data_IF_516587306154
#
_entry.id   IF_516587306154
#
_cell.length_a   1.000
_cell.length_b   1.000
_cell.length_c   1.000
_cell.angle_alpha   90.00
_cell.angle_beta   90.00
_cell.angle_gamma   90.00
#
_symmetry.space_group_name_H-M   'P 1'
#
loop_
_entity.id
_entity.type
_entity.pdbx_description
1 polymer ?
#
# COMPACT_ATOMS: atom_id res chain seq x y z
N UNK A 1 10.69 12.33 12.24
CA UNK A 1 9.50 11.70 11.45
C UNK A 1 9.63 10.86 11.69
N UNK A 2 8.39 9.74 11.96
CA UNK A 2 8.05 8.64 12.67
C UNK A 2 8.22 7.81 11.74
N UNK A 3 9.74 6.53 11.27
CA UNK A 3 10.02 5.75 10.22
C UNK A 3 8.76 4.25 10.52
N UNK A 4 8.30 4.50 9.48
CA UNK A 4 6.84 3.58 9.70
C UNK A 4 7.36 1.99 9.39
N UNK A 5 7.09 1.28 10.13
CA UNK A 5 7.48 -0.03 10.24
C UNK A 5 7.03 -1.33 8.83
N UNK A 6 7.61 -1.67 8.59
CA UNK A 6 7.04 -2.59 6.97
C UNK A 6 7.71 -3.71 6.87
N UNK A 7 7.81 -4.54 6.31
CA UNK A 7 8.56 -5.69 5.51
C UNK A 7 8.18 -5.55 3.95
N UNK A 8 8.98 -5.55 3.11
CA UNK A 8 9.01 -5.74 1.84
C UNK A 8 9.45 -6.51 1.13
N UNK A 9 8.68 -7.54 0.32
CA UNK A 9 8.77 -8.95 -0.22
C UNK A 9 7.85 -9.42 -1.50
N UNK A 10 8.87 -10.12 -1.95
CA UNK A 10 8.07 -10.97 -3.12
C UNK A 10 7.34 -11.80 -2.34
N UNK A 11 5.68 -12.10 -3.47
CA UNK A 11 4.80 -12.89 -3.01
C UNK A 11 4.97 -14.29 -3.55
N UNK A 12 5.19 -15.14 -3.01
CA UNK A 12 5.33 -16.32 -3.18
C UNK A 12 4.14 -16.76 -4.46
N UNK A 13 2.54 -16.45 -4.53
CA UNK A 13 2.08 -17.22 -5.02
C UNK A 13 1.32 -16.41 -5.78
N UNK A 14 1.76 -14.83 -5.89
CA UNK A 14 1.30 -13.83 -7.30
C UNK A 14 1.85 -13.18 -7.96
N UNK A 15 3.17 -13.72 -8.36
CA UNK A 15 3.78 -13.11 -9.09
C UNK A 15 4.09 -11.44 -8.74
N UNK A 16 3.83 -10.94 -7.52
CA UNK A 16 3.57 -9.48 -7.04
C UNK A 16 4.75 -8.93 -6.06
N UNK A 17 5.05 -8.09 -5.59
CA UNK A 17 5.81 -7.38 -4.63
C UNK A 17 4.73 -7.06 -3.41
N UNK A 18 4.97 -6.92 -2.06
CA UNK A 18 3.61 -6.92 -1.08
C UNK A 18 4.32 -6.52 0.20
N UNK A 19 4.27 -5.14 0.64
CA UNK A 19 4.06 -5.03 1.71
C UNK A 19 3.65 -4.81 2.80
N UNK A 20 3.67 -5.45 4.68
CA UNK A 20 3.16 -5.44 5.54
C UNK A 20 3.58 -4.62 6.55
N UNK A 21 3.03 -4.08 7.16
CA UNK A 21 2.93 -3.14 8.86
C UNK A 21 3.81 -4.63 9.03
N UNK A 22 4.61 -4.21 10.28
CA UNK A 22 5.09 -5.26 11.17
C UNK A 22 4.26 -5.37 12.30
N UNK A 23 3.34 -3.73 12.49
CA UNK A 23 2.34 -3.62 13.95
C UNK A 23 1.58 -3.55 13.37
N UNK A 24 0.48 -4.07 14.18
CA UNK A 24 -0.88 -4.43 13.95
C UNK A 24 -1.71 -2.36 13.87
N UNK A 25 -2.01 -2.32 12.88
CA UNK A 25 -2.47 -1.08 12.25
C UNK A 25 -3.64 -1.50 10.86
N UNK A 26 -4.65 -0.52 11.81
CA UNK A 26 -5.97 -0.41 10.77
C UNK A 26 -5.33 0.95 9.78
N UNK A 27 -5.52 0.85 8.52
CA UNK A 27 -5.22 1.69 7.49
C UNK A 27 -6.71 2.27 7.23
N UNK A 28 -6.93 3.87 7.44
CA UNK A 28 -8.07 4.11 7.15
C UNK A 28 -8.05 4.53 5.29
N UNK A 29 -8.63 3.83 4.55
CA UNK A 29 -8.53 3.53 3.17
C UNK A 29 -9.70 5.06 2.76
N UNK A 30 -10.23 5.74 3.73
CA UNK A 30 -10.97 7.27 3.33
C UNK A 30 -9.82 7.76 3.12
N UNK A 31 -8.83 8.18 3.54
CA UNK A 31 -7.89 9.48 3.71
C UNK A 31 -6.86 9.01 2.07
N UNK A 32 -7.00 7.77 1.97
CA UNK A 32 -5.79 7.37 1.03
C UNK A 32 -6.72 7.77 -0.40
N UNK A 33 -7.82 7.30 -0.35
CA UNK A 33 -8.64 7.40 -1.57
C UNK A 33 -8.95 8.79 -2.30
N UNK A 34 -8.57 9.87 -1.17
CA UNK A 34 -9.08 11.40 -1.57
C UNK A 34 -7.50 12.17 -1.82
N UNK A 35 -6.24 11.46 -2.22
CA UNK A 35 -4.86 11.27 -2.81
C UNK A 35 -4.79 10.56 -3.73
N UNK A 36 -5.00 9.63 -4.27
CA UNK A 36 -4.78 9.02 -5.42
C UNK A 36 -6.17 8.58 -6.32
N UNK A 37 -5.98 8.30 -7.37
CA UNK A 37 -6.82 7.78 -8.35
C UNK A 37 -7.32 6.60 -8.14
N UNK A 38 -8.33 6.25 -7.85
CA UNK A 38 -8.97 4.87 -7.45
C UNK A 38 -9.50 4.39 -8.35
N UNK A 39 -9.40 2.91 -8.81
CA UNK A 39 -9.92 2.19 -9.95
C UNK A 39 -10.73 1.16 -9.32
N UNK A 40 -10.90 0.78 -8.03
CA UNK A 40 -12.07 -0.13 -7.29
C UNK A 40 -12.06 -0.04 -5.81
N UNK A 41 -12.88 0.05 -5.02
CA UNK A 41 -13.43 0.93 -4.16
C UNK A 41 -13.99 -0.33 -3.39
N UNK A 42 -13.90 -0.88 -2.48
CA UNK A 42 -14.45 -2.16 -1.29
C UNK A 42 -14.67 -1.51 -0.30
N UNK A 43 -14.95 -2.31 0.99
CA UNK A 43 -14.76 -1.92 2.56
C UNK A 43 -14.02 -2.52 3.23
N UNK A 44 -12.89 -3.59 2.44
CA UNK A 44 -11.53 -3.72 2.99
C UNK A 44 -10.58 -3.86 2.09
N UNK A 45 -10.88 -3.36 0.95
CA UNK A 45 -9.65 -3.25 0.04
C UNK A 45 -10.00 -1.57 -0.59
N UNK A 46 -8.75 -0.91 -1.16
CA UNK A 46 -9.04 -0.19 -2.29
C UNK A 46 -7.66 -0.43 -3.51
N UNK A 47 -8.06 -0.16 -4.36
CA UNK A 47 -7.01 -0.13 -5.71
C UNK A 47 -6.94 1.07 -6.12
N UNK A 48 -5.57 1.26 -6.17
CA UNK A 48 -5.47 3.26 -6.33
C UNK A 48 -4.12 2.82 -7.79
N UNK A 49 -4.34 4.01 -8.75
CA UNK A 49 -3.61 3.58 -9.88
C UNK A 49 -2.35 4.82 -9.12
N UNK A 50 -1.18 4.80 -9.37
CA UNK A 50 -0.18 5.37 -9.36
C UNK A 50 1.05 5.24 -10.45
N UNK A 51 0.75 6.34 -11.47
CA UNK A 51 1.58 6.36 -12.98
C UNK A 51 0.87 5.01 -14.04
N UNK A 52 1.24 4.12 -14.26
CA UNK A 52 0.65 2.74 -14.63
C UNK A 52 1.07 1.22 -13.64
N UNK A 53 1.15 1.80 -12.89
CA UNK A 53 0.95 0.72 -11.70
C UNK A 53 -0.51 0.74 -10.59
N UNK A 54 -0.85 -0.54 -10.86
CA UNK A 54 -1.98 -0.99 -9.54
C UNK A 54 -1.58 -1.05 -8.36
N UNK A 55 -1.92 -0.82 -7.52
CA UNK A 55 -1.22 -1.38 -5.90
C UNK A 55 -2.59 -1.38 -4.95
N UNK A 56 -2.91 -2.18 -4.78
CA UNK A 56 -3.76 -2.82 -3.98
C UNK A 56 -3.91 -2.51 -2.29
N UNK A 57 -4.46 -1.72 -1.93
CA UNK A 57 -4.29 -1.01 -0.19
C UNK A 57 -5.34 -1.77 0.35
N UNK A 58 -4.85 -3.06 1.75
CA UNK A 58 -5.49 -3.79 2.31
C UNK A 58 -6.06 -3.01 3.74
N UNK A 59 -6.81 -2.73 4.38
CA UNK A 59 -7.17 -2.16 5.15
C UNK A 59 -6.62 -2.71 6.79
N UNK A 60 -5.70 -3.77 6.52
CA UNK A 60 -5.50 -4.40 7.40
C UNK A 60 -3.73 -4.40 7.42
N UNK A 61 -3.15 -3.24 6.71
CA UNK A 61 -1.77 -2.91 6.92
C UNK A 61 -1.10 -3.78 5.99
N UNK A 62 -1.90 -4.50 4.98
CA UNK A 62 -0.92 -4.77 3.40
C UNK A 62 -1.26 -4.32 2.38
N UNK A 63 -0.15 -3.97 1.43
CA UNK A 63 -0.06 -3.23 0.38
C UNK A 63 0.33 -4.33 -0.89
N UNK A 64 -0.15 -4.58 -1.98
CA UNK A 64 0.34 -5.43 -3.40
C UNK A 64 0.87 -4.40 -4.59
N UNK A 65 1.59 -4.64 -4.87
CA UNK A 65 1.93 -4.05 -6.05
C UNK A 65 2.22 -4.88 -7.08
N UNK A 66 1.06 -4.63 -8.21
CA UNK A 66 1.14 -5.35 -9.81
C UNK A 66 2.37 -4.95 -10.33
N UNK A 67 2.81 -6.12 -10.96
CA UNK A 67 3.63 -5.81 -12.21
C UNK A 67 4.73 -4.62 -12.47
N UNK A 68 5.46 -4.67 -11.00
CA UNK A 68 6.34 -3.54 -10.56
C UNK A 68 7.40 -4.34 -9.81
N UNK A 69 8.72 -3.64 -10.47
CA UNK A 69 10.15 -4.59 -10.11
C UNK A 69 11.05 -3.36 -9.61
N UNK A 70 10.38 -2.09 -9.18
CA UNK A 70 11.51 -0.98 -9.09
C UNK A 70 11.46 -1.18 -7.14
N UNK A 71 12.35 -1.90 -6.13
CA UNK A 71 12.45 -1.73 -5.10
C UNK A 71 12.12 -0.48 -4.39
N UNK A 72 12.70 0.86 -4.87
CA UNK A 72 13.31 1.83 -4.45
C UNK A 72 11.57 2.37 -4.10
N UNK A 73 11.02 2.69 -5.45
CA UNK A 73 10.26 3.25 -5.73
C UNK A 73 8.60 2.41 -4.86
N UNK A 74 8.89 0.94 -4.63
CA UNK A 74 7.98 0.41 -3.72
C UNK A 74 8.15 0.74 -2.12
N UNK A 75 8.92 1.24 -1.78
CA UNK A 75 9.49 1.57 -0.28
C UNK A 75 8.93 3.11 -0.42
N UNK A 76 9.10 3.63 -0.85
CA UNK A 76 9.10 4.96 -0.92
C UNK A 76 7.02 5.18 -1.19
N UNK A 77 6.70 4.55 -2.11
CA UNK A 77 5.53 4.76 -2.19
C UNK A 77 4.67 4.32 -0.98
N UNK A 78 4.94 2.97 -0.22
CA UNK A 78 4.18 2.06 0.55
C UNK A 78 4.30 3.30 2.05
N UNK A 79 5.89 3.43 2.58
CA UNK A 79 5.74 4.66 3.39
C UNK A 79 4.80 5.47 2.92
N UNK A 80 4.67 6.60 2.15
CA UNK A 80 3.74 7.61 1.82
C UNK A 80 2.34 7.03 2.06
N UNK A 81 1.87 5.61 1.65
CA UNK A 81 0.56 5.36 1.65
C UNK A 81 0.57 5.23 3.69
N UNK A 82 1.03 4.52 3.44
CA UNK A 82 1.28 4.12 5.41
C UNK A 82 0.69 5.58 6.19
N UNK A 83 2.11 6.67 5.97
CA UNK A 83 1.77 7.83 6.71
C UNK A 83 0.14 8.49 6.22
N UNK A 84 -0.20 8.38 5.31
CA UNK A 84 -1.74 9.02 5.14
C UNK A 84 -2.64 8.21 5.54
N UNK A 85 -2.62 7.17 5.86
CA UNK A 85 -3.54 5.68 6.12
C UNK A 85 -3.67 5.58 7.82
N UNK A 86 -2.39 6.02 8.64
CA UNK A 86 -1.94 6.03 10.00
C UNK A 86 -2.02 7.06 10.51
N UNK A 87 -1.88 8.60 9.80
CA UNK A 87 -2.11 9.52 10.45
C UNK A 87 -3.08 9.54 10.90
N UNK A 88 -2.99 10.71 12.87
CA UNK A 88 -4.02 10.33 13.26
C UNK A 88 -5.31 11.32 13.54
#
# INVERSE_FOLDING_TARGET
MTKINFTLGKCKTKAAYSTKLKQRGKIDLNKIKHKYQVTLETPLLLVIKIESIEIIVHGHGELFFKDCSDLDFMEKTAQEIYEIGLEK
#
